data_IF_643051248531
#
_entry.id   IF_643051248531
#
_cell.length_a   1.000
_cell.length_b   1.000
_cell.length_c   1.000
_cell.angle_alpha   90.00
_cell.angle_beta   90.00
_cell.angle_gamma   90.00
#
_symmetry.space_group_name_H-M   'P 1'
#
loop_
_entity.id
_entity.type
_entity.pdbx_description
1 polymer ?
#
# COMPACT_ATOMS: atom_id res chain seq x y z
N UNK A 1 -14.87 -15.27 7.08
CA UNK A 1 -13.54 -14.48 7.56
C UNK A 1 -12.73 -13.63 6.43
N UNK A 2 -12.46 -12.49 6.39
CA UNK A 2 -11.29 -12.24 5.64
C UNK A 2 -9.87 -12.26 5.93
N UNK A 3 -8.87 -13.39 5.16
CA UNK A 3 -7.80 -13.45 6.28
C UNK A 3 -7.04 -12.67 6.13
N UNK A 4 -6.27 -12.44 6.76
CA UNK A 4 -5.21 -11.25 7.77
C UNK A 4 -4.37 -11.30 6.21
N UNK A 5 -3.94 -9.97 6.30
CA UNK A 5 -2.80 -10.31 5.21
C UNK A 5 -1.74 -10.13 6.14
N UNK A 6 -0.21 -11.19 6.17
CA UNK A 6 0.38 -11.08 6.87
C UNK A 6 1.35 -10.28 6.99
N UNK A 7 1.28 -9.33 5.45
CA UNK A 7 2.26 -7.95 5.20
C UNK A 7 2.41 -6.80 5.90
N UNK A 8 0.95 -6.79 6.52
CA UNK A 8 0.45 -5.84 7.20
C UNK A 8 0.67 -5.89 8.60
N UNK A 9 1.28 -6.80 9.39
CA UNK A 9 1.21 -7.28 11.17
C UNK A 9 2.14 -6.08 11.47
N UNK A 10 2.95 -5.26 10.52
CA UNK A 10 4.22 -4.56 11.37
C UNK A 10 3.11 -3.19 11.87
N UNK A 11 3.22 -2.55 13.07
CA UNK A 11 3.24 -1.21 13.00
C UNK A 11 4.44 -0.42 13.10
N UNK A 12 3.78 0.62 11.91
CA UNK A 12 4.78 1.31 12.04
C UNK A 12 4.55 2.88 12.18
N UNK A 13 5.37 3.86 12.44
CA UNK A 13 5.29 5.12 12.57
C UNK A 13 4.30 5.91 11.87
N UNK A 14 3.23 6.74 12.33
CA UNK A 14 2.76 7.32 11.58
C UNK A 14 3.16 8.33 10.91
N UNK A 15 2.78 8.89 10.09
CA UNK A 15 3.14 9.90 8.90
C UNK A 15 2.94 11.34 9.75
N UNK A 16 4.03 12.30 10.18
CA UNK A 16 4.46 13.67 10.26
C UNK A 16 3.74 14.47 10.14
N UNK A 17 2.24 15.06 10.56
CA UNK A 17 1.36 16.51 10.35
C UNK A 17 1.89 17.26 9.53
N UNK A 18 3.58 17.70 10.95
CA UNK A 18 4.22 18.89 10.49
C UNK A 18 4.85 18.74 8.97
N UNK A 19 5.16 17.15 8.10
CA UNK A 19 5.65 16.98 7.11
C UNK A 19 4.75 17.46 6.15
N UNK A 20 3.28 17.57 6.35
CA UNK A 20 2.44 17.17 4.87
C UNK A 20 0.94 18.66 5.18
N UNK A 21 1.02 19.23 6.53
CA UNK A 21 0.18 20.54 6.80
C UNK A 21 0.83 21.50 5.69
N UNK A 22 1.99 21.71 5.85
CA UNK A 22 2.24 23.41 4.70
C UNK A 22 1.82 23.45 3.57
N UNK A 23 2.30 22.00 3.21
CA UNK A 23 1.59 21.84 1.40
C UNK A 23 0.15 22.48 1.31
N UNK A 24 -0.90 22.21 2.32
CA UNK A 24 -2.19 22.65 2.13
C UNK A 24 -2.33 23.68 3.13
N UNK A 25 -2.04 24.03 3.29
CA UNK A 25 -2.01 25.62 3.99
C UNK A 25 -1.48 26.73 3.49
N UNK A 26 -1.47 26.62 2.26
CA UNK A 26 -1.39 27.73 1.35
C UNK A 26 -1.68 29.44 1.56
N UNK A 27 -2.09 29.62 2.68
CA UNK A 27 -2.79 30.97 2.52
C UNK A 27 -2.60 31.53 4.27
N UNK A 28 -1.84 30.17 5.11
CA UNK A 28 -2.08 30.30 6.35
C UNK A 28 -3.11 30.65 7.18
N UNK A 29 -4.45 29.98 6.95
CA UNK A 29 -5.30 30.26 7.70
C UNK A 29 -6.26 28.50 7.38
N UNK A 30 -5.52 27.30 7.18
CA UNK A 30 -6.27 26.07 7.06
C UNK A 30 -6.46 25.54 8.62
N UNK A 31 -5.75 26.38 9.66
CA UNK A 31 -6.10 25.80 10.83
C UNK A 31 -7.08 26.74 11.69
N UNK A 32 -6.86 27.99 11.61
CA UNK A 32 -8.62 28.38 11.48
C UNK A 32 -9.62 28.40 11.09
N UNK A 33 -9.86 28.24 9.61
CA UNK A 33 -10.64 27.72 9.04
C UNK A 33 -11.22 26.32 9.14
N UNK A 34 -10.19 25.35 9.72
CA UNK A 34 -10.22 24.24 10.46
C UNK A 34 -11.45 24.51 12.04
N UNK A 35 -10.99 25.06 12.55
CA UNK A 35 -11.18 25.46 13.94
C UNK A 35 -13.11 26.32 13.13
N UNK A 36 -13.02 27.20 12.58
CA UNK A 36 -14.01 27.29 12.49
C UNK A 36 -14.93 26.38 11.74
N UNK A 37 -14.91 25.54 11.22
CA UNK A 37 -15.75 24.50 10.41
C UNK A 37 -15.51 23.57 11.79
N UNK A 38 -15.04 23.24 12.45
CA UNK A 38 -15.22 22.67 14.03
C UNK A 38 -16.57 23.29 14.86
N UNK A 39 -16.82 24.62 14.67
CA UNK A 39 -18.12 25.12 15.32
C UNK A 39 -18.93 24.87 14.90
N UNK A 40 -19.21 25.12 13.38
CA UNK A 40 -20.86 24.55 12.87
C UNK A 40 -20.71 23.47 13.22
N UNK A 41 -20.30 22.47 12.97
CA UNK A 41 -20.21 21.15 12.78
C UNK A 41 -20.11 19.97 14.32
N UNK A 42 -20.22 20.79 15.25
CA UNK A 42 -20.38 20.41 16.55
C UNK A 42 -21.58 20.21 17.38
N UNK A 43 -21.30 18.79 17.79
CA UNK A 43 -22.74 18.01 17.68
C UNK A 43 -23.30 17.10 16.74
N UNK A 44 -22.43 17.27 15.55
CA UNK A 44 -22.88 16.72 13.72
C UNK A 44 -21.74 15.43 13.96
N UNK A 45 -21.01 15.42 14.85
CA UNK A 45 -19.90 14.10 14.24
C UNK A 45 -20.54 13.08 14.10
N UNK A 46 -21.48 12.62 15.30
CA UNK A 46 -22.07 11.39 14.93
C UNK A 46 -22.92 10.86 13.62
N UNK A 47 -23.47 12.02 13.11
CA UNK A 47 -24.17 12.06 11.84
C UNK A 47 -23.08 12.26 10.66
N UNK A 48 -22.19 12.89 10.69
CA UNK A 48 -21.15 12.65 9.62
C UNK A 48 -20.35 11.08 9.60
N UNK A 49 -20.28 10.99 10.98
CA UNK A 49 -19.65 9.09 10.81
C UNK A 49 -21.06 7.90 10.58
N UNK A 50 -21.72 8.50 10.83
CA UNK A 50 -22.98 7.42 9.99
C UNK A 50 -23.24 7.38 8.72
N UNK A 51 -22.93 8.57 8.21
CA UNK A 51 -23.03 8.91 6.92
C UNK A 51 -21.42 8.41 5.55
N UNK A 52 -20.31 8.10 6.36
CA UNK A 52 -19.69 7.48 6.43
C UNK A 52 -19.86 5.86 6.33
N UNK A 53 -20.54 5.49 7.37
CA UNK A 53 -20.92 3.86 8.03
C UNK A 53 -21.94 3.12 6.73
N UNK A 54 -23.01 3.72 6.48
CA UNK A 54 -23.99 3.84 5.77
C UNK A 54 -23.21 3.23 4.08
N UNK A 55 -22.39 4.65 3.95
CA UNK A 55 -21.67 4.14 2.55
C UNK A 55 -20.99 3.23 2.45
N UNK A 56 -19.88 2.65 3.45
CA UNK A 56 -19.97 1.58 3.98
C UNK A 56 -20.23 0.26 3.59
N UNK A 57 -21.56 0.20 4.07
CA UNK A 57 -22.27 -1.06 4.14
C UNK A 57 -22.92 -0.98 2.61
N UNK A 58 -23.18 -0.11 2.43
CA UNK A 58 -24.19 0.18 0.67
C UNK A 58 -22.76 -0.47 -0.33
N UNK A 59 -21.68 -0.51 -0.06
CA UNK A 59 -20.30 -0.63 -1.14
C UNK A 59 -20.56 -2.13 -0.99
N UNK A 60 -20.55 -2.52 -2.77
CA UNK A 60 -20.96 -4.33 -3.43
C UNK A 60 -19.60 -4.82 -2.63
N UNK A 61 -18.46 -4.77 -2.74
CA UNK A 61 -17.57 -5.75 -2.21
C UNK A 61 -17.28 -5.70 -0.50
N UNK A 62 -18.62 -4.66 0.16
CA UNK A 62 -19.06 -5.72 1.68
C UNK A 62 -20.04 -6.39 2.00
N UNK A 63 -19.24 -7.46 1.84
CA UNK A 63 -19.98 -9.11 1.45
C UNK A 63 -21.27 -8.91 3.36
N UNK A 64 -20.57 -8.51 4.00
CA UNK A 64 -21.26 -8.93 5.01
C UNK A 64 -20.92 -7.06 6.07
N UNK A 65 -22.36 -6.91 6.07
CA UNK A 65 -22.67 -5.68 7.17
C UNK A 65 -22.42 -5.40 8.19
N UNK A 66 -21.75 -4.43 8.56
CA UNK A 66 -21.38 -4.22 10.06
C UNK A 66 -22.72 -3.56 10.96
N UNK A 67 -23.30 -4.06 11.75
CA UNK A 67 -24.71 -3.87 12.53
C UNK A 67 -24.54 -3.90 13.97
N UNK A 68 -25.01 -3.20 14.81
CA UNK A 68 -25.14 -3.54 16.11
C UNK A 68 -24.32 -3.09 16.80
N UNK A 69 -23.66 -3.18 18.09
CA UNK A 69 -23.08 -3.05 19.28
C UNK A 69 -21.41 -2.32 18.38
N UNK A 70 -21.08 -3.20 17.64
CA UNK A 70 -20.03 -3.04 17.01
C UNK A 70 -19.85 -2.07 15.94
N UNK A 71 -20.99 -1.70 14.99
CA UNK A 71 -21.87 -0.20 14.28
C UNK A 71 -21.03 0.77 15.23
N UNK A 72 -22.05 0.85 16.36
CA UNK A 72 -21.87 2.01 17.23
C UNK A 72 -20.75 2.17 17.79
N UNK A 73 -19.59 1.14 18.12
CA UNK A 73 -18.10 1.45 18.16
C UNK A 73 -17.44 2.32 17.18
N UNK A 74 -17.69 1.28 16.55
CA UNK A 74 -17.35 2.66 14.97
C UNK A 74 -17.49 3.65 14.43
N UNK A 75 -18.87 3.75 14.77
CA UNK A 75 -19.37 5.33 14.64
C UNK A 75 -18.76 6.52 15.66
N UNK A 76 -18.74 5.88 16.95
CA UNK A 76 -18.02 7.20 17.95
C UNK A 76 -16.82 6.96 17.84
N UNK A 77 -16.02 5.95 17.32
CA UNK A 77 -14.95 6.52 16.59
C UNK A 77 -14.28 7.29 15.55
N UNK A 78 -15.20 7.07 14.51
CA UNK A 78 -15.42 7.71 13.53
C UNK A 78 -15.33 9.50 14.02
N UNK A 79 -16.64 9.37 14.76
CA UNK A 79 -17.12 11.19 15.32
C UNK A 79 -15.74 11.53 16.17
N UNK A 80 -14.96 11.00 16.93
CA UNK A 80 -14.10 11.23 17.47
C UNK A 80 -13.01 11.77 16.34
N UNK A 81 -12.91 11.00 15.46
CA UNK A 81 -11.84 11.20 14.10
C UNK A 81 -12.17 12.92 13.56
N UNK A 82 -13.40 12.82 13.43
CA UNK A 82 -13.98 14.04 12.85
C UNK A 82 -13.78 14.89 13.38
N UNK A 83 -13.98 14.96 14.86
CA UNK A 83 -13.70 16.86 15.83
C UNK A 83 -12.65 16.68 15.89
N UNK A 84 -11.59 15.63 16.16
CA UNK A 84 -9.89 15.52 15.71
C UNK A 84 -9.73 16.66 15.10
N UNK A 85 -9.99 16.04 13.41
CA UNK A 85 -9.89 16.45 12.35
C UNK A 85 -9.99 17.91 12.03
N UNK A 86 -10.68 18.53 12.37
CA UNK A 86 -11.47 19.95 12.25
C UNK A 86 -10.97 20.56 13.47
N UNK A 87 -11.13 19.95 14.68
CA UNK A 87 -11.16 21.22 15.59
C UNK A 87 -8.78 21.19 15.89
N UNK A 88 -8.36 20.38 15.79
CA UNK A 88 -6.90 20.83 15.30
C UNK A 88 -6.58 20.49 13.91
N UNK A 89 -6.66 21.13 13.22
CA UNK A 89 -6.21 20.62 11.88
C UNK A 89 -4.86 20.16 11.27
N UNK A 90 -4.11 20.78 12.53
CA UNK A 90 -2.60 21.16 12.29
C UNK A 90 -1.96 20.05 13.28
N UNK A 91 -2.70 19.21 14.20
CA UNK A 91 -2.27 18.47 15.30
C UNK A 91 -2.41 16.94 14.84
N UNK A 92 -0.96 16.54 15.00
CA UNK A 92 -0.42 14.93 15.27
C UNK A 92 -1.55 14.03 15.31
N UNK A 93 -2.59 14.32 16.18
CA UNK A 93 -3.62 13.07 16.76
C UNK A 93 -4.34 12.99 15.71
N UNK A 94 -4.83 13.76 14.39
CA UNK A 94 -5.43 13.72 13.06
C UNK A 94 -4.63 12.64 12.22
N UNK A 95 -3.67 12.87 12.13
CA UNK A 95 -2.48 11.99 11.30
C UNK A 95 -2.64 10.57 11.53
N UNK A 96 -2.28 10.59 13.15
CA UNK A 96 -2.12 9.04 13.79
C UNK A 96 -3.56 8.54 13.99
N UNK A 97 -4.87 8.88 13.66
CA UNK A 97 -5.81 8.17 13.57
C UNK A 97 -5.90 8.03 12.23
N UNK A 98 -5.89 8.58 11.26
CA UNK A 98 -5.80 8.68 9.80
C UNK A 98 -4.97 7.01 9.46
N UNK A 99 -3.60 7.31 9.67
CA UNK A 99 -2.98 6.63 9.86
C UNK A 99 -3.54 4.65 10.41
N UNK A 100 -4.12 4.80 11.57
CA UNK A 100 -4.51 3.43 12.40
C UNK A 100 -5.69 3.19 11.38
N UNK A 101 -6.72 3.76 10.88
CA UNK A 101 -7.60 3.77 9.97
C UNK A 101 -7.47 2.82 8.76
N UNK A 102 -5.94 3.52 8.01
CA UNK A 102 -5.23 2.82 6.84
C UNK A 102 -4.62 1.72 7.19
N UNK A 103 -4.33 1.45 8.30
CA UNK A 103 -3.61 0.24 8.80
C UNK A 103 -4.41 -0.86 8.94
N UNK A 104 -5.52 -0.72 9.68
CA UNK A 104 -6.82 -1.48 10.08
C UNK A 104 -7.49 -2.05 8.55
N UNK A 105 -7.63 -0.90 8.04
CA UNK A 105 -8.09 -1.44 6.59
C UNK A 105 -7.59 -2.05 5.47
N UNK A 106 -5.96 -2.31 5.26
CA UNK A 106 -5.20 -2.94 4.52
C UNK A 106 -5.07 -4.05 5.30
N UNK A 107 -5.14 -4.40 6.65
CA UNK A 107 -4.86 -5.25 7.40
C UNK A 107 -6.39 -6.54 7.38
N UNK A 108 -7.13 -6.07 6.77
CA UNK A 108 -8.59 -6.77 6.85
C UNK A 108 -8.65 -7.09 5.24
N UNK A 109 -7.59 -6.38 4.15
CA UNK A 109 -7.31 -6.83 2.96
C UNK A 109 -8.75 -6.03 2.14
N UNK A 110 -9.19 -4.63 2.69
CA UNK A 110 -10.01 -3.57 2.22
C UNK A 110 -8.99 -2.63 1.57
N UNK A 111 -9.84 -2.50 -0.12
CA UNK A 111 -8.69 -1.53 -0.75
C UNK A 111 -8.73 -0.08 -0.21
N UNK A 112 -7.64 0.75 -0.23
CA UNK A 112 -7.95 1.92 0.02
C UNK A 112 -8.83 2.89 -0.78
N UNK A 113 -9.08 2.60 -1.51
CA UNK A 113 -10.41 3.30 -2.65
C UNK A 113 -11.55 3.13 -1.89
N UNK A 114 -12.06 1.90 -0.98
CA UNK A 114 -13.22 1.71 -0.54
C UNK A 114 -13.66 3.14 0.85
N UNK A 115 -12.33 2.88 1.61
CA UNK A 115 -12.12 4.00 2.62
C UNK A 115 -11.93 5.43 2.25
N UNK A 116 -11.38 5.55 1.56
CA UNK A 116 -11.50 6.67 0.45
C UNK A 116 -13.19 7.24 0.01
N UNK A 117 -13.64 6.00 -0.45
CA UNK A 117 -15.12 6.46 -1.04
C UNK A 117 -16.03 7.03 -0.02
N UNK A 118 -15.53 6.04 1.19
CA UNK A 118 -17.08 6.47 2.44
C UNK A 118 -16.46 7.91 2.93
N UNK A 119 -15.22 8.49 3.05
CA UNK A 119 -14.75 9.87 3.36
C UNK A 119 -15.36 10.67 2.72
N UNK A 120 -15.48 10.83 1.19
CA UNK A 120 -16.22 11.43 0.71
C UNK A 120 -17.78 11.61 1.26
N UNK A 121 -18.80 10.55 1.21
CA UNK A 121 -19.91 10.93 1.62
C UNK A 121 -20.17 11.73 3.26
N UNK A 122 -19.19 10.97 4.01
CA UNK A 122 -19.09 12.23 5.28
C UNK A 122 -18.62 13.60 4.85
N UNK A 123 -18.05 13.68 3.75
CA UNK A 123 -17.62 15.32 3.11
C UNK A 123 -18.60 15.91 2.94
N UNK A 124 -18.88 15.31 2.00
CA UNK A 124 -20.65 15.67 1.55
C UNK A 124 -21.45 16.41 2.36
N UNK A 125 -21.92 15.66 3.16
CA UNK A 125 -22.84 16.04 4.65
C UNK A 125 -21.94 16.70 5.06
N UNK A 126 -20.72 17.59 5.65
CA UNK A 126 -20.32 18.53 6.32
C UNK A 126 -20.09 19.60 5.40
N UNK A 127 -19.91 19.54 3.75
CA UNK A 127 -19.56 20.61 3.35
C UNK A 127 -21.41 21.39 3.06
N UNK A 128 -22.71 20.22 3.03
CA UNK A 128 -24.03 20.59 2.86
C UNK A 128 -24.19 21.57 4.35
N UNK A 129 -24.36 21.34 5.69
CA UNK A 129 -24.13 21.85 6.97
C UNK A 129 -23.22 23.26 6.84
N UNK A 130 -22.02 23.30 6.54
CA UNK A 130 -20.85 24.71 6.34
C UNK A 130 -21.99 25.93 5.01
N UNK A 131 -22.57 25.14 4.13
CA UNK A 131 -22.91 25.86 3.50
C UNK A 131 -24.34 26.33 4.21
N UNK A 132 -25.58 25.56 4.52
CA UNK A 132 -26.68 25.64 5.11
C UNK A 132 -26.04 27.12 6.78
N UNK A 133 -25.34 26.88 7.44
CA UNK A 133 -24.84 27.65 8.30
C UNK A 133 -24.60 28.99 8.13
N UNK A 134 -23.76 29.14 6.56
CA UNK A 134 -22.92 30.31 6.41
C UNK A 134 -24.57 30.61 4.98
N UNK A 135 -25.66 30.17 5.68
CA UNK A 135 -26.44 31.28 4.28
C UNK A 135 -26.69 32.51 4.48
N UNK A 136 -26.45 33.43 3.29
CA UNK A 136 -26.58 35.31 2.86
C UNK A 136 -24.59 35.11 2.73
N UNK A 137 -23.66 34.53 3.32
CA UNK A 137 -22.18 34.91 3.34
C UNK A 137 -21.56 33.83 2.23
N UNK A 138 -21.87 34.12 0.85
CA UNK A 138 -20.79 33.33 -0.02
C UNK A 138 -19.18 33.32 -0.38
N UNK A 139 -18.80 34.27 0.40
CA UNK A 139 -17.67 34.30 0.60
C UNK A 139 -17.16 33.28 1.72
N UNK A 140 -18.30 32.98 3.18
CA UNK A 140 -17.46 32.27 3.94
C UNK A 140 -17.50 30.88 3.39
N UNK A 141 -19.00 31.03 2.65
CA UNK A 141 -19.49 29.20 2.29
C UNK A 141 -18.35 29.35 1.51
N UNK A 142 -17.38 29.64 0.53
CA UNK A 142 -16.61 29.22 -0.20
C UNK A 142 -15.37 29.10 0.42
N UNK A 143 -14.82 30.06 1.60
CA UNK A 143 -13.98 29.93 2.31
C UNK A 143 -14.07 28.07 2.88
N UNK A 144 -14.59 28.13 3.72
CA UNK A 144 -15.07 26.82 4.46
C UNK A 144 -15.02 25.70 3.53
N UNK A 145 -15.71 25.59 2.69
CA UNK A 145 -16.11 24.67 1.75
C UNK A 145 -14.43 24.19 0.97
N UNK A 146 -13.62 25.39 0.65
CA UNK A 146 -12.67 24.95 0.45
C UNK A 146 -11.25 24.44 1.43
N UNK A 147 -11.83 25.00 2.52
CA UNK A 147 -11.08 23.76 3.85
C UNK A 147 -11.34 23.06 3.88
N UNK A 148 -12.85 22.34 4.23
CA UNK A 148 -13.08 20.85 3.62
C UNK A 148 -12.53 19.73 3.11
N UNK A 149 -12.76 20.94 1.60
CA UNK A 149 -11.90 20.04 0.70
C UNK A 149 -10.38 19.97 0.80
N UNK A 150 -9.95 20.99 1.29
CA UNK A 150 -8.28 20.95 1.46
C UNK A 150 -7.73 19.86 3.22
N UNK A 151 -8.62 19.65 4.07
CA UNK A 151 -8.45 18.62 4.99
C UNK A 151 -8.60 17.59 4.71
N UNK A 152 -9.61 17.67 3.68
CA UNK A 152 -9.69 16.43 3.17
C UNK A 152 -8.75 15.39 2.09
N UNK A 153 -8.18 16.64 1.41
CA UNK A 153 -7.53 15.71 0.60
C UNK A 153 -5.65 15.67 1.38
N UNK A 154 -5.82 16.46 2.50
CA UNK A 154 -4.60 16.36 3.17
C UNK A 154 -4.88 14.89 4.06
N UNK A 155 -5.89 14.71 4.22
CA UNK A 155 -6.19 13.22 5.17
C UNK A 155 -5.79 12.03 4.10
N UNK A 156 -6.17 12.39 2.93
CA UNK A 156 -5.72 11.55 1.88
C UNK A 156 -4.65 10.91 1.79
N UNK A 157 -3.53 12.30 1.82
CA UNK A 157 -2.43 12.04 1.03
C UNK A 157 -1.70 11.58 2.19
N UNK A 158 -1.95 11.60 4.02
CA UNK A 158 -1.83 10.88 4.92
C UNK A 158 -1.88 9.77 4.91
N UNK A 159 -3.39 9.06 4.27
CA UNK A 159 -3.47 7.35 4.21
C UNK A 159 -2.89 6.80 3.10
N UNK A 160 -2.75 7.84 1.71
CA UNK A 160 -1.39 7.27 0.69
C UNK A 160 -0.31 7.05 1.15
N UNK A 161 0.30 8.10 1.99
CA UNK A 161 1.43 7.93 2.57
C UNK A 161 1.73 7.07 3.07
N UNK A 162 0.81 6.58 4.16
CA UNK A 162 1.26 5.35 5.29
C UNK A 162 1.12 3.99 4.47
N UNK A 163 0.32 4.08 3.41
CA UNK A 163 0.10 2.85 2.75
C UNK A 163 1.41 2.44 1.79
N UNK A 164 2.59 3.87 1.53
CA UNK A 164 3.47 3.62 0.81
C UNK A 164 4.29 3.01 2.08
N UNK A 165 4.26 3.49 2.67
CA UNK A 165 5.90 3.05 4.42
C UNK A 165 5.25 1.80 4.50
N UNK A 166 3.80 1.16 4.33
CA UNK A 166 4.10 -0.25 4.73
C UNK A 166 4.19 -0.93 3.62
N UNK A 167 3.76 -0.59 2.60
CA UNK A 167 4.32 -1.55 1.45
C UNK A 167 5.55 -2.09 1.29
N UNK A 168 6.36 -0.51 1.59
CA UNK A 168 8.03 -0.58 1.20
C UNK A 168 8.45 -1.29 2.45
N UNK A 169 7.70 -1.49 4.06
CA UNK A 169 8.32 -2.08 4.90
C UNK A 169 8.09 -3.12 4.64
N UNK A 170 6.94 -4.06 4.02
CA UNK A 170 6.42 -5.58 3.57
C UNK A 170 7.65 -5.82 2.48
N UNK A 171 7.99 -5.27 1.69
CA UNK A 171 9.37 -5.22 0.72
C UNK A 171 10.20 -5.47 1.15
N UNK A 172 10.75 -4.52 1.99
CA UNK A 172 12.29 -4.34 2.54
C UNK A 172 12.00 -6.07 3.43
N UNK A 173 11.28 -6.52 4.34
CA UNK A 173 11.03 -7.50 5.24
C UNK A 173 11.08 -8.67 4.17
N UNK A 174 10.37 -8.83 3.14
CA UNK A 174 10.69 -9.69 2.10
C UNK A 174 12.07 -9.66 1.70
N UNK A 175 12.91 -8.70 0.72
CA UNK A 175 14.32 -8.55 0.68
C UNK A 175 15.25 -9.80 1.74
N UNK A 176 14.97 -8.66 3.10
CA UNK A 176 15.46 -9.11 4.01
C UNK A 176 15.43 -10.72 4.86
N UNK A 177 14.77 -11.36 4.90
CA UNK A 177 14.20 -12.86 4.77
C UNK A 177 14.77 -13.45 3.65
N UNK A 178 14.79 -13.24 2.23
CA UNK A 178 15.52 -13.97 1.42
C UNK A 178 16.68 -13.58 0.99
N UNK A 179 17.14 -12.50 1.46
CA UNK A 179 19.10 -12.28 1.82
C UNK A 179 19.35 -13.32 2.82
N UNK A 180 18.91 -13.29 3.88
CA UNK A 180 18.91 -14.36 5.04
C UNK A 180 18.82 -15.42 4.56
N UNK A 181 18.51 -15.90 3.62
CA UNK A 181 17.67 -17.29 3.24
C UNK A 181 18.70 -17.79 1.95
N UNK A 182 19.42 -16.93 1.03
CA UNK A 182 20.17 -17.11 0.16
C UNK A 182 21.87 -16.90 1.27
N UNK A 183 22.25 -15.91 2.56
CA UNK A 183 23.42 -16.13 2.86
C UNK A 183 23.34 -17.48 3.51
N UNK A 184 22.06 -18.23 4.31
CA UNK A 184 22.21 -19.39 4.68
C UNK A 184 22.52 -20.13 4.22
N UNK A 185 22.12 -20.43 2.15
CA UNK A 185 22.58 -21.38 1.41
C UNK A 185 23.97 -21.41 0.39
N UNK A 186 24.29 -20.01 0.54
CA UNK A 186 25.35 -19.63 0.52
C UNK A 186 26.32 -20.63 2.05
N UNK A 187 26.51 -20.22 3.03
CA UNK A 187 26.91 -20.78 4.30
C UNK A 187 27.13 -22.42 4.40
N UNK A 188 25.74 -22.88 4.28
CA UNK A 188 25.56 -24.13 3.78
C UNK A 188 26.44 -24.82 2.66
N UNK A 189 26.56 -24.45 1.71
CA UNK A 189 27.28 -24.92 0.22
C UNK A 189 28.53 -24.27 0.56
N UNK A 190 29.31 -23.46 1.29
CA UNK A 190 30.70 -22.98 1.52
C UNK A 190 30.90 -24.33 2.19
N UNK A 191 30.13 -24.79 3.55
CA UNK A 191 30.26 -25.45 4.17
C UNK A 191 30.16 -26.97 3.69
N UNK A 192 29.57 -27.50 3.47
CA UNK A 192 29.26 -28.67 2.51
C UNK A 192 30.92 -28.68 1.17
N UNK A 193 31.44 -27.80 0.63
CA UNK A 193 32.44 -27.66 -0.34
C UNK A 193 33.44 -27.52 0.71
N UNK A 194 33.50 -27.37 2.06
CA UNK A 194 34.91 -27.45 2.97
C UNK A 194 34.71 -29.21 3.15
N UNK A 195 33.89 -29.65 3.35
CA UNK A 195 33.80 -30.93 4.25
C UNK A 195 33.98 -31.87 2.96
N UNK A 196 33.63 -31.95 1.62
CA UNK A 196 34.37 -32.55 0.26
C UNK A 196 35.82 -31.94 0.15
N UNK A 197 36.05 -30.85 0.24
CA UNK A 197 37.70 -31.03 0.26
C UNK A 197 38.26 -31.14 1.47
N UNK A 198 37.75 -31.90 2.67
CA UNK A 198 38.51 -32.30 3.84
C UNK A 198 38.46 -33.74 3.35
N UNK A 199 37.50 -34.20 2.88
CA UNK A 199 37.33 -35.62 2.41
C UNK A 199 38.18 -36.26 1.21
N UNK A 200 38.43 -34.63 -0.11
CA UNK A 200 39.14 -34.76 -0.46
C UNK A 200 40.82 -35.19 -0.16
N UNK A 201 41.60 -33.92 0.30
CA UNK A 201 42.43 -34.06 1.20
C UNK A 201 42.72 -35.23 2.01
N UNK A 202 42.07 -36.45 2.93
CA UNK A 202 41.87 -37.62 3.38
C UNK A 202 42.19 -38.65 2.17
N UNK A 203 41.45 -38.08 0.88
CA UNK A 203 41.35 -39.16 -0.30
C UNK A 203 42.95 -38.69 -1.44
N UNK A 204 43.14 -37.55 -1.34
CA UNK A 204 44.46 -37.79 -1.69
C UNK A 204 45.76 -38.03 -1.00
N UNK A 205 45.34 -37.54 0.47
CA UNK A 205 46.82 -38.26 1.82
C UNK A 205 46.72 -39.75 1.30
N UNK A 206 45.29 -40.34 0.83
CA UNK A 206 45.70 -42.05 0.70
C UNK A 206 45.93 -42.51 -0.47
N UNK A 207 45.84 -41.11 -1.78
CA UNK A 207 46.37 -41.95 -3.21
C UNK A 207 47.71 -41.66 -2.87
N UNK A 208 48.54 -40.57 -2.18
CA UNK A 208 49.67 -40.45 -2.40
C UNK A 208 50.19 -41.15 -1.44
N UNK A 209 49.49 -42.55 -0.23
CA UNK A 209 50.28 -43.60 0.25
C UNK A 209 50.08 -44.42 -0.50
N UNK A 210 49.01 -44.59 -1.51
CA UNK A 210 49.05 -45.50 -2.69
C UNK A 210 50.11 -45.61 -3.65
N UNK A 211 50.47 -44.50 -4.13
CA UNK A 211 51.43 -44.08 -5.22
C UNK A 211 52.49 -44.40 -4.51
N UNK A 212 53.08 -43.86 -3.68
CA UNK A 212 54.46 -44.16 -2.91
C UNK A 212 54.41 -45.97 -2.89
N UNK A 213 53.55 -46.69 -3.11
CA UNK A 213 53.38 -48.00 -2.80
C UNK A 213 53.70 -48.63 -4.53
N UNK A 214 53.09 -47.70 -5.37
CA UNK A 214 53.52 -48.40 -6.65
C UNK A 214 54.21 -47.38 -7.85
N UNK A 215 55.52 -46.87 -7.09
CA UNK A 215 56.23 -46.63 -8.00
C UNK A 215 56.95 -47.05 -9.36
N UNK A 216 56.31 -48.62 -9.66
CA UNK A 216 56.81 -49.48 -10.55
C UNK A 216 55.38 -49.28 -11.92
N UNK A 217 54.54 -48.13 -11.27
CA UNK A 217 53.20 -47.63 -12.46
C UNK A 217 52.94 -46.24 -12.41
N UNK A 218 54.27 -45.47 -13.29
CA UNK A 218 54.30 -44.02 -13.14
C UNK A 218 53.75 -43.59 -14.35
N UNK A 219 52.97 -44.37 -15.31
CA UNK A 219 52.51 -44.06 -16.24
C UNK A 219 51.02 -43.98 -16.12
N UNK A 220 50.10 -44.76 -15.05
CA UNK A 220 48.72 -44.58 -14.81
C UNK A 220 48.88 -43.27 -13.97
N UNK A 221 49.39 -43.11 -12.76
CA UNK A 221 50.10 -41.66 -12.38
C UNK A 221 49.53 -40.57 -13.21
N UNK A 222 50.47 -40.49 -14.51
CA UNK A 222 50.25 -39.51 -15.60
C UNK A 222 49.06 -39.57 -15.66
N UNK A 223 48.29 -40.72 -16.28
CA UNK A 223 47.03 -40.79 -16.96
C UNK A 223 45.89 -39.93 -15.76
N UNK A 224 46.06 -40.06 -14.83
CA UNK A 224 45.44 -39.91 -13.67
C UNK A 224 45.36 -38.23 -13.46
N UNK A 225 47.18 -38.38 -13.76
CA UNK A 225 47.23 -36.53 -13.32
C UNK A 225 46.18 -35.86 -14.43
N UNK A 226 46.23 -36.14 -15.53
CA UNK A 226 45.39 -35.25 -16.70
C UNK A 226 44.32 -35.64 -16.69
N UNK A 227 43.60 -36.71 -16.21
CA UNK A 227 41.70 -36.55 -15.97
C UNK A 227 41.68 -36.14 -15.18
N UNK A 228 42.55 -35.17 -13.87
CA UNK A 228 42.19 -34.67 -12.89
C UNK A 228 42.10 -32.77 -13.24
N UNK A 229 43.29 -32.90 -14.26
CA UNK A 229 43.15 -31.37 -14.39
C UNK A 229 42.22 -31.29 -15.92
N UNK A 230 41.78 -32.16 -16.58
CA UNK A 230 40.45 -31.92 -17.82
C UNK A 230 39.43 -31.36 -16.95
N UNK A 231 39.13 -32.47 -15.53
CA UNK A 231 37.70 -32.35 -14.58
C UNK A 231 37.75 -31.11 -13.82
N UNK A 232 38.95 -30.20 -13.40
CA UNK A 232 39.12 -29.00 -13.18
C UNK A 232 39.09 -27.91 -14.13
N UNK A 233 39.00 -27.56 -15.28
CA UNK A 233 38.48 -27.17 -16.32
C UNK A 233 36.97 -27.32 -16.93
N UNK A 234 37.08 -28.29 -16.55
CA UNK A 234 35.13 -28.42 -16.62
C UNK A 234 34.10 -28.02 -15.50
N UNK A 235 34.73 -28.08 -14.26
CA UNK A 235 34.55 -27.29 -13.33
C UNK A 235 34.71 -26.00 -13.17
N UNK A 236 35.86 -25.67 -13.53
CA UNK A 236 36.02 -23.69 -13.84
C UNK A 236 34.93 -23.49 -14.53
N UNK A 237 34.64 -24.21 -15.94
CA UNK A 237 33.78 -23.38 -16.92
C UNK A 237 32.09 -23.83 -16.28
N UNK A 238 31.73 -24.64 -15.81
CA UNK A 238 30.16 -24.70 -14.88
C UNK A 238 30.47 -23.53 -13.66
N UNK A 239 31.13 -23.54 -13.05
CA UNK A 239 31.88 -22.46 -12.05
C UNK A 239 30.70 -20.86 -13.08
N UNK A 240 31.73 -20.39 -14.10
CA UNK A 240 31.74 -19.43 -14.82
C UNK A 240 30.15 -19.32 -15.33
N UNK A 241 29.45 -20.35 -15.39
CA UNK A 241 28.55 -20.48 -16.02
C UNK A 241 27.22 -20.00 -15.34
N UNK A 242 27.54 -20.62 -13.88
CA UNK A 242 26.47 -20.51 -12.68
C UNK A 242 26.98 -19.17 -12.45
N UNK A 243 27.36 -18.22 -12.27
CA UNK A 243 27.92 -16.71 -12.11
C UNK A 243 27.09 -16.41 -13.25
N UNK A 244 27.32 -15.87 -14.27
CA UNK A 244 26.28 -15.39 -15.29
C UNK A 244 24.96 -15.77 -15.18
N UNK A 245 24.52 -16.39 -14.65
CA UNK A 245 23.28 -17.03 -14.33
C UNK A 245 22.64 -16.02 -13.44
N UNK A 246 23.48 -16.03 -12.30
CA UNK A 246 23.18 -14.97 -10.99
C UNK A 246 23.22 -13.73 -11.89
N UNK A 247 24.06 -13.03 -12.57
CA UNK A 247 23.87 -12.04 -12.98
C UNK A 247 22.87 -11.35 -14.22
N UNK A 248 22.14 -12.80 -14.54
CA UNK A 248 21.13 -12.60 -15.43
C UNK A 248 19.73 -12.33 -15.02
N UNK A 249 19.48 -13.43 -13.54
CA UNK A 249 18.29 -13.70 -12.73
C UNK A 249 18.73 -11.71 -11.91
N UNK A 250 19.57 -11.62 -11.31
CA UNK A 250 19.69 -10.16 -10.78
C UNK A 250 18.98 -9.12 -11.88
N UNK A 251 19.57 -8.90 -12.78
CA UNK A 251 18.83 -8.01 -14.36
C UNK A 251 17.46 -8.51 -14.19
N UNK A 252 16.85 -9.61 -14.37
CA UNK A 252 15.71 -10.00 -14.10
C UNK A 252 14.49 -9.54 -13.40
N UNK A 253 15.12 -9.76 -12.04
CA UNK A 253 14.48 -8.87 -10.70
C UNK A 253 14.56 -7.82 -11.19
N UNK A 254 15.51 -6.62 -11.06
CA UNK A 254 15.56 -5.47 -11.57
C UNK A 254 14.50 -5.14 -12.69
N UNK A 255 14.22 -5.56 -13.43
CA UNK A 255 13.27 -5.67 -14.59
C UNK A 255 11.86 -6.09 -14.35
N UNK A 256 12.07 -6.95 -13.69
CA UNK A 256 10.46 -7.08 -12.86
C UNK A 256 10.00 -5.95 -11.85
N UNK A 257 10.83 -5.67 -10.91
CA UNK A 257 10.35 -4.20 -10.32
C UNK A 257 10.56 -3.16 -11.27
N UNK A 258 10.81 -2.66 -12.06
CA UNK A 258 10.51 -1.80 -13.26
C UNK A 258 9.14 -1.46 -13.57
N UNK A 259 8.66 -2.41 -14.16
CA UNK A 259 7.51 -3.25 -14.48
C UNK A 259 6.46 -3.14 -13.59
N UNK A 260 6.86 -3.45 -11.92
CA UNK A 260 5.27 -3.54 -11.10
C UNK A 260 5.79 -1.64 -10.84
N UNK A 261 6.61 -1.68 -10.73
CA UNK A 261 6.04 -0.01 -10.77
C UNK A 261 5.38 0.90 -11.50
N UNK A 262 5.89 0.74 -12.87
CA UNK A 262 4.90 0.76 -13.70
C UNK A 262 3.36 0.57 -14.02
N UNK A 263 3.21 -0.93 -13.42
CA UNK A 263 1.52 -1.50 -13.15
C UNK A 263 1.19 -0.90 -12.09
N UNK A 264 1.98 -0.19 -11.36
CA UNK A 264 1.24 0.28 -10.11
C UNK A 264 0.86 1.81 -10.85
N UNK A 265 1.48 2.44 -11.43
CA UNK A 265 1.08 3.52 -11.65
C UNK A 265 -0.11 3.68 -13.15
N UNK A 266 -0.09 2.66 -14.08
CA UNK A 266 -1.22 2.38 -14.66
C UNK A 266 -2.35 1.89 -13.85
N UNK A 267 -2.45 1.64 -12.68
CA UNK A 267 -3.49 0.77 -12.10
C UNK A 267 -3.96 2.45 -11.25
N UNK A 268 -2.75 2.98 -10.79
CA UNK A 268 -3.62 4.56 -9.97
C UNK A 268 -4.37 5.16 -12.00
N UNK A 269 -3.56 5.46 -13.07
CA UNK A 269 -4.17 6.06 -13.56
C UNK A 269 -5.79 5.46 -13.96
N UNK A 270 -6.17 3.90 -13.99
CA UNK A 270 -7.29 3.32 -14.42
C UNK A 270 -8.38 3.52 -13.49
N UNK A 271 -8.01 3.77 -12.27
CA UNK A 271 -8.69 3.80 -11.12
C UNK A 271 -9.09 5.15 -11.32
N UNK A 272 -8.50 6.28 -11.66
CA UNK A 272 -8.61 7.73 -11.86
C UNK A 272 -9.69 7.83 -13.58
N UNK A 273 -9.26 7.19 -14.08
CA UNK A 273 -10.09 6.66 -15.39
C UNK A 273 -11.53 6.24 -15.03
N UNK A 274 -11.24 5.56 -14.21
CA UNK A 274 -13.27 4.68 -13.78
C UNK A 274 -13.79 5.86 -12.75
N UNK A 275 -13.18 6.55 -11.87
CA UNK A 275 -13.78 7.76 -11.11
C UNK A 275 -14.22 8.42 -12.03
N UNK A 276 -13.59 8.82 -13.37
CA UNK A 276 -13.97 9.76 -14.39
C UNK A 276 -15.52 9.06 -14.90
N UNK A 277 -15.55 7.69 -15.68
CA UNK A 277 -16.51 7.49 -15.95
C UNK A 277 -17.97 7.30 -15.11
N UNK A 278 -17.50 6.92 -13.71
CA UNK A 278 -18.68 6.82 -12.61
C UNK A 278 -19.33 8.85 -12.70
N UNK A 279 -18.40 9.40 -12.53
CA UNK A 279 -18.88 10.73 -12.55
C UNK A 279 -19.53 11.19 -13.81
N UNK A 280 -19.55 10.37 -15.00
CA UNK A 280 -19.58 11.20 -16.19
C UNK A 280 -21.47 9.83 -16.45
N UNK A 281 -21.44 8.59 -15.96
CA UNK A 281 -22.53 7.73 -15.71
C UNK A 281 -23.32 8.33 -14.62
N UNK A 282 -23.05 9.16 -13.29
CA UNK A 282 -24.15 10.12 -12.44
C UNK A 282 -24.64 11.21 -13.40
N UNK A 283 -23.50 12.04 -13.90
CA UNK A 283 -24.24 12.92 -14.98
C UNK A 283 -25.44 12.57 -15.81
N UNK A 284 -24.98 11.63 -16.79
CA UNK A 284 -26.04 11.06 -17.37
C UNK A 284 -27.42 10.64 -16.69
N UNK A 285 -27.21 10.28 -15.45
CA UNK A 285 -28.42 9.56 -15.27
C UNK A 285 -28.97 11.08 -14.42
N UNK A 286 -28.50 11.92 -13.94
CA UNK A 286 -28.55 13.13 -13.98
C UNK A 286 -29.84 13.77 -15.04
N UNK A 287 -29.29 13.40 -16.08
CA UNK A 287 -29.69 13.98 -17.31
C UNK A 287 -30.84 13.04 -17.72
N UNK A 288 -30.86 11.86 -17.85
CA UNK A 288 -31.76 10.64 -18.05
C UNK A 288 -33.45 11.25 -17.25
N UNK A 289 -32.86 12.40 -15.77
CA UNK A 289 -33.93 11.71 -14.68
C UNK A 289 -34.73 13.76 -15.50
N UNK A 290 -34.07 14.39 -15.76
CA UNK A 290 -34.16 15.37 -16.24
C UNK A 290 -35.21 15.82 -17.81
N UNK A 291 -34.46 14.70 -18.77
CA UNK A 291 -35.30 14.33 -19.35
C UNK A 291 -36.62 13.24 -19.28
N UNK A 292 -36.44 12.64 -17.93
CA UNK A 292 -38.09 12.16 -17.67
C UNK A 292 -38.46 13.06 -17.19
N UNK A 293 -38.44 13.83 -16.69
CA UNK A 293 -39.04 15.20 -15.82
C UNK A 293 -39.74 15.99 -17.01
N UNK A 294 -38.85 16.08 -17.56
CA UNK A 294 -39.24 17.49 -18.83
C UNK A 294 -40.16 16.17 -20.04
N UNK A 295 -40.10 15.06 -19.96
CA UNK A 295 -41.62 14.28 -20.81
C UNK A 295 -41.98 14.01 -20.06
N UNK A 296 -42.70 13.82 -18.34
CA UNK A 296 -43.77 14.02 -17.76
C UNK A 296 -44.42 15.67 -18.02
N UNK A 297 -43.82 16.54 -17.78
CA UNK A 297 -44.53 17.97 -18.20
C UNK A 297 -44.51 17.77 -19.61
N UNK A 298 -44.38 17.44 -20.61
CA UNK A 298 -44.41 17.68 -22.00
C UNK A 298 -45.88 16.75 -21.70
N UNK A 299 -46.12 15.16 -21.54
CA UNK A 299 -47.53 14.43 -21.18
C UNK A 299 -48.15 15.26 -20.43
N UNK A 300 -48.20 15.77 -19.59
CA UNK A 300 -48.72 16.29 -18.81
C UNK A 300 -49.67 17.90 -19.92
N UNK A 301 -48.74 18.68 -20.30
CA UNK A 301 -49.24 19.91 -21.36
C UNK A 301 -50.17 19.09 -22.79
N UNK A 302 -50.10 17.64 -22.98
CA UNK A 302 -50.51 17.23 -24.04
C UNK A 302 -51.86 16.33 -24.12
N UNK A 303 -52.36 16.05 -22.58
CA UNK A 303 -53.83 16.26 -21.95
C UNK A 303 -54.73 17.17 -21.56
#
# INVERSE_FOLDING_TARGET
MVKENPIHKQQIEPVLMADRFPTYDLDGRLAADGAEVHMILSGLETQLATAYWDAFNALPIVTRKIEGELLESYIRGSARHMQTKYADAGGQEAATIACQNTHMALRVGLPIATVLSCIGESHKLAIHYVIEACAGDTARQTRLTAAINRLALLEMDIMLAYAEKLDRAAISQERQALASDFDRSIASLVQDSDGVRQQLAKQATSADHAARGMIAKTSEVAAASEQSAMAMREAASTAAGLIRAIEDARTEVEASASVATRASEQAGEAVAMSDALSRHAESIESILGLIREIAGQTNLLAL
#
